data_IF_745915379486
#
_entry.id   IF_745915379486
#
_cell.length_a   1.000
_cell.length_b   1.000
_cell.length_c   1.000
_cell.angle_alpha   90.00
_cell.angle_beta   90.00
_cell.angle_gamma   90.00
#
_symmetry.space_group_name_H-M   'P 1'
#
loop_
_entity.id
_entity.type
_entity.pdbx_description
1 polymer ?
#
# COMPACT_ATOMS: atom_id res chain seq x y z
N UNK A 1 -11.53 10.71 -10.51
CA UNK A 1 -13.16 9.62 -10.91
C UNK A 1 -13.09 8.72 -11.87
N UNK A 2 -12.48 8.39 -13.00
CA UNK A 2 -12.82 7.36 -13.94
C UNK A 2 -12.43 6.02 -13.54
N UNK A 3 -11.19 6.47 -12.72
CA UNK A 3 -10.25 5.18 -12.05
C UNK A 3 -10.93 4.30 -11.00
N UNK A 4 -12.05 5.39 -10.21
CA UNK A 4 -12.84 5.36 -9.07
C UNK A 4 -13.82 3.94 -9.71
N UNK A 5 -14.38 4.23 -10.79
CA UNK A 5 -15.75 3.86 -11.21
C UNK A 5 -15.57 2.58 -11.99
N UNK A 6 -13.96 2.35 -12.57
CA UNK A 6 -13.21 1.00 -12.90
C UNK A 6 -13.11 -0.09 -11.82
N UNK A 7 -12.35 0.71 -10.27
CA UNK A 7 -12.44 -0.36 -9.18
C UNK A 7 -13.41 -0.70 -8.60
N UNK A 8 -14.82 -0.33 -8.56
CA UNK A 8 -15.73 -0.39 -8.46
C UNK A 8 -16.96 -1.68 -9.11
N UNK A 9 -16.36 -1.37 -10.40
CA UNK A 9 -16.46 -2.39 -11.40
C UNK A 9 -15.91 -3.27 -11.52
N UNK A 10 -14.50 -3.68 -10.99
CA UNK A 10 -13.70 -4.72 -10.32
C UNK A 10 -14.32 -5.51 -9.68
N UNK A 11 -14.72 -4.76 -8.22
CA UNK A 11 -15.36 -5.41 -7.77
C UNK A 11 -16.55 -5.95 -7.35
N UNK A 12 -17.20 -5.14 -8.06
CA UNK A 12 -18.74 -5.91 -8.82
C UNK A 12 -18.37 -7.16 -9.08
N UNK A 13 -17.52 -7.17 -10.26
CA UNK A 13 -17.47 -8.01 -11.23
C UNK A 13 -16.93 -9.09 -10.28
N UNK A 14 -15.73 -9.12 -9.15
CA UNK A 14 -15.13 -10.02 -8.66
C UNK A 14 -16.26 -10.36 -7.16
N UNK A 15 -16.91 -10.04 -6.86
CA UNK A 15 -18.48 -10.14 -6.28
C UNK A 15 -19.38 -11.00 -6.89
N UNK A 16 -19.23 -10.60 -7.98
CA UNK A 16 -20.60 -12.22 -9.04
C UNK A 16 -19.86 -13.28 -9.05
N UNK A 17 -18.49 -12.71 -9.01
CA UNK A 17 -17.54 -14.45 -9.61
C UNK A 17 -17.22 -14.89 -7.93
N UNK A 18 -17.14 -14.42 -7.26
CA UNK A 18 -17.40 -15.25 -5.63
C UNK A 18 -18.38 -16.04 -5.66
N UNK A 19 -19.11 -15.30 -5.54
CA UNK A 19 -20.67 -16.13 -5.40
C UNK A 19 -21.15 -16.62 -6.13
N UNK A 20 -20.91 -16.71 -7.62
CA UNK A 20 -21.14 -17.74 -8.63
C UNK A 20 -20.59 -18.51 -8.01
N UNK A 21 -19.03 -18.74 -8.15
CA UNK A 21 -17.95 -19.83 -7.81
C UNK A 21 -17.77 -20.32 -6.40
N UNK A 22 -18.62 -20.31 -5.46
CA UNK A 22 -18.41 -20.46 -4.35
C UNK A 22 -18.81 -21.80 -3.77
N UNK A 23 -17.25 -22.46 -3.74
CA UNK A 23 -17.56 -24.00 -3.38
C UNK A 23 -16.54 -24.10 -2.30
N UNK A 24 -17.07 -24.84 -1.56
CA UNK A 24 -16.68 -24.77 0.41
C UNK A 24 -15.58 -25.74 -0.13
N UNK A 25 -15.14 -26.88 -0.76
CA UNK A 25 -14.87 -27.90 -0.94
C UNK A 25 -13.12 -27.10 -1.84
N UNK A 26 -13.45 -26.02 -2.05
CA UNK A 26 -12.22 -25.28 -2.71
C UNK A 26 -12.09 -23.80 -2.20
N UNK A 27 -11.17 -24.32 -0.07
CA UNK A 27 -11.21 -23.37 0.42
C UNK A 27 -9.94 -22.17 0.37
N UNK A 28 -9.57 -22.79 -0.56
CA UNK A 28 -7.89 -21.95 -1.34
C UNK A 28 -8.22 -20.97 -2.07
N UNK A 29 -8.80 -21.15 -2.83
CA UNK A 29 -9.59 -20.34 -4.30
C UNK A 29 -10.39 -19.25 -3.34
N UNK A 30 -11.10 -20.05 -2.48
CA UNK A 30 -12.20 -18.77 -2.09
C UNK A 30 -11.59 -17.85 -1.33
N UNK A 31 -10.46 -18.32 -0.68
CA UNK A 31 -9.70 -17.48 0.49
C UNK A 31 -8.98 -16.19 -0.58
N UNK A 32 -9.01 -16.57 -1.44
CA UNK A 32 -7.24 -15.70 -2.21
C UNK A 32 -8.55 -14.79 -3.04
N UNK A 33 -9.63 -15.79 -3.75
CA UNK A 33 -10.41 -14.39 -4.11
C UNK A 33 -10.88 -12.83 -3.32
N UNK A 34 -11.02 -13.62 -1.63
CA UNK A 34 -11.90 -13.01 -0.81
C UNK A 34 -10.14 -11.57 -0.22
N UNK A 35 -9.40 -12.29 -0.26
CA UNK A 35 -7.80 -11.55 -0.72
C UNK A 35 -7.53 -10.59 -1.53
N UNK A 36 -8.05 -11.01 -2.97
CA UNK A 36 -8.26 -10.22 -3.96
C UNK A 36 -9.62 -8.65 -4.07
N UNK A 37 -10.23 -9.23 -3.72
CA UNK A 37 -11.22 -8.54 -3.19
C UNK A 37 -11.02 -7.29 -2.18
N UNK A 38 -10.46 -7.29 -1.07
CA UNK A 38 -9.51 -6.87 0.06
C UNK A 38 -8.96 -5.38 -0.74
N UNK A 39 -7.69 -6.15 -1.40
CA UNK A 39 -6.92 -5.46 -2.17
C UNK A 39 -7.47 -4.27 -2.53
N UNK A 40 -8.73 -4.57 -3.65
CA UNK A 40 -9.77 -3.89 -4.42
C UNK A 40 -10.04 -2.70 -3.59
N UNK A 41 -10.96 -3.07 -2.18
CA UNK A 41 -11.37 -2.26 -1.59
C UNK A 41 -10.27 -1.45 -1.30
N UNK A 42 -9.26 -1.26 -0.89
CA UNK A 42 -8.05 -0.57 -0.15
C UNK A 42 -7.96 0.34 -1.92
N UNK A 43 -7.64 -0.18 -3.11
CA UNK A 43 -7.34 0.63 -3.88
C UNK A 43 -8.11 1.84 -4.56
N UNK A 44 -9.65 1.38 -3.56
CA UNK A 44 -11.24 2.27 -3.45
C UNK A 44 -10.58 3.17 -2.83
N UNK A 45 -10.32 2.66 -1.30
CA UNK A 45 -9.92 3.69 -0.57
C UNK A 45 -9.06 4.53 -0.42
N UNK A 46 -8.21 4.31 -1.04
CA UNK A 46 -6.52 5.35 -2.19
C UNK A 46 -7.09 6.07 -2.58
N UNK A 47 -7.88 5.79 -4.01
CA UNK A 47 -8.29 6.66 -4.54
C UNK A 47 -9.49 7.80 -4.42
N UNK A 48 -10.30 6.90 -3.13
CA UNK A 48 -11.37 8.16 -2.65
C UNK A 48 -10.53 9.27 -1.71
N UNK A 49 -9.62 8.82 -1.09
CA UNK A 49 -8.81 9.62 -0.41
C UNK A 49 -7.85 10.61 -1.27
N UNK A 50 -7.60 10.11 -2.38
CA UNK A 50 -6.84 11.32 -3.28
C UNK A 50 -7.93 12.29 -3.83
N UNK A 51 -8.81 12.20 -4.33
CA UNK A 51 -10.01 13.01 -4.77
C UNK A 51 -10.50 13.43 -3.98
N UNK A 52 -10.82 13.11 -2.53
CA UNK A 52 -11.10 13.83 -1.78
C UNK A 52 -9.97 15.06 -1.18
N UNK A 53 -8.67 15.23 -1.32
CA UNK A 53 -7.27 15.65 -1.24
C UNK A 53 -7.79 16.91 -2.28
N UNK A 54 -7.61 16.31 -3.55
CA UNK A 54 -7.93 17.30 -5.20
C UNK A 54 -9.41 18.53 -5.03
N UNK A 55 -10.24 17.80 -4.28
CA UNK A 55 -10.98 18.59 -4.31
C UNK A 55 -10.97 19.71 -2.88
N UNK A 56 -10.73 19.14 -1.73
CA UNK A 56 -9.96 19.62 -0.72
C UNK A 56 -9.50 21.18 -0.94
N UNK A 57 -7.98 21.02 -1.67
CA UNK A 57 -7.46 21.78 -2.46
C UNK A 57 -7.84 22.74 -3.28
N UNK A 58 -9.31 22.70 -3.78
CA UNK A 58 -9.73 23.83 -4.65
C UNK A 58 -10.56 24.32 -3.55
N UNK A 59 -10.70 24.77 -3.03
CA UNK A 59 -11.76 25.10 -1.84
C UNK A 59 -11.09 26.20 -1.05
N UNK A 60 -11.59 27.52 -1.29
CA UNK A 60 -10.93 29.02 -0.78
C UNK A 60 -11.49 28.52 0.95
N UNK A 61 -10.51 28.53 1.47
CA UNK A 61 -10.20 28.59 2.81
C UNK A 61 -9.83 30.21 3.72
N UNK A 62 -10.53 30.86 4.94
CA UNK A 62 -10.08 32.00 5.45
C UNK A 62 -8.70 31.93 5.54
N UNK A 63 -8.11 32.67 5.90
CA UNK A 63 -6.16 32.66 6.36
C UNK A 63 -5.90 32.10 7.89
N UNK A 64 -6.70 32.35 8.73
CA UNK A 64 -6.99 31.84 10.15
C UNK A 64 -6.73 30.02 10.38
N UNK A 65 -7.34 29.61 9.39
CA UNK A 65 -7.35 27.90 8.99
C UNK A 65 -7.31 27.38 8.22
N UNK A 66 -5.70 28.05 7.69
CA UNK A 66 -5.48 27.61 5.98
C UNK A 66 -4.42 26.71 6.59
N UNK A 67 -3.66 26.97 7.56
CA UNK A 67 -2.66 25.81 7.91
C UNK A 67 -3.50 24.14 8.68
N UNK A 68 -4.71 24.62 8.96
CA UNK A 68 -4.97 23.13 9.77
C UNK A 68 -5.83 22.24 8.75
N UNK A 69 -6.43 23.52 7.41
CA UNK A 69 -6.43 22.48 6.27
C UNK A 69 -5.45 22.05 5.64
N UNK A 70 -4.14 22.77 5.54
CA UNK A 70 -3.35 22.41 4.82
C UNK A 70 -2.74 21.09 5.31
N UNK A 71 -2.57 21.07 6.62
CA UNK A 71 -2.38 19.30 7.55
C UNK A 71 -3.64 18.48 7.33
N UNK A 72 -4.52 19.08 7.45
CA UNK A 72 -5.91 18.04 6.82
C UNK A 72 -5.69 17.09 5.56
N UNK A 73 -5.28 17.99 4.27
CA UNK A 73 -5.04 17.55 3.34
C UNK A 73 -4.19 17.03 3.17
N UNK A 74 -2.66 16.87 3.45
CA UNK A 74 -1.57 15.96 3.57
C UNK A 74 -1.47 14.82 4.21
N UNK A 75 -2.51 14.69 5.62
CA UNK A 75 -3.29 13.72 6.37
C UNK A 75 -3.95 12.81 5.31
N UNK A 76 -4.96 12.90 4.55
CA UNK A 76 -5.66 12.30 3.61
C UNK A 76 -4.51 12.13 2.49
N UNK A 77 -3.67 12.27 1.87
CA UNK A 77 -2.93 12.06 0.95
C UNK A 77 -1.91 10.86 1.64
N UNK A 78 -1.44 10.99 2.37
CA UNK A 78 -0.98 9.90 3.12
C UNK A 78 -1.73 8.86 3.60
N UNK A 79 -3.08 9.19 4.45
CA UNK A 79 -3.88 7.75 4.11
C UNK A 79 -4.43 7.29 2.94
N UNK A 80 -4.28 8.13 1.76
CA UNK A 80 -4.40 7.07 0.21
C UNK A 80 -2.97 6.21 -0.09
N UNK A 81 -1.71 6.82 -0.07
CA UNK A 81 -0.69 5.88 0.37
C UNK A 81 -0.44 5.11 1.40
N UNK A 82 -1.00 4.94 2.55
CA UNK A 82 -0.92 3.69 3.63
C UNK A 82 -2.19 2.65 3.09
N UNK A 83 -3.26 2.91 2.17
CA UNK A 83 -3.78 2.12 1.84
C UNK A 83 -3.47 1.33 0.20
N UNK A 84 -2.56 2.10 -0.07
CA UNK A 84 -2.15 1.95 -1.38
C UNK A 84 -0.53 0.79 -1.20
N UNK A 85 -0.34 1.02 -0.35
CA UNK A 85 1.05 0.28 0.39
C UNK A 85 0.57 -1.09 1.15
N UNK A 86 -0.74 -1.21 1.88
CA UNK A 86 -1.58 -2.13 1.87
C UNK A 86 -1.99 -3.40 0.68
N UNK A 87 -2.22 -2.90 -0.33
CA UNK A 87 -2.76 -3.11 -1.26
C UNK A 87 -1.53 -4.15 -1.93
N UNK A 88 -0.54 -3.51 -2.10
CA UNK A 88 0.51 -3.70 -2.74
C UNK A 88 1.02 -5.11 -1.87
N UNK A 89 0.83 -4.90 -0.65
CA UNK A 89 2.02 -5.99 0.33
C UNK A 89 0.63 -7.22 0.07
N UNK A 90 -0.22 -6.88 0.76
CA UNK A 90 -1.42 -7.81 0.34
C UNK A 90 -1.47 -9.09 -0.84
N UNK A 91 -1.25 -8.09 -2.06
CA UNK A 91 -1.10 -8.56 -3.52
C UNK A 91 -0.38 -9.06 -4.23
N UNK A 92 0.92 -9.13 -3.44
CA UNK A 92 2.38 -9.22 -3.66
C UNK A 92 1.85 -10.85 -2.89
N UNK A 93 1.46 -10.89 -1.44
CA UNK A 93 1.51 -11.96 -0.59
C UNK A 93 0.47 -13.30 -1.42
N UNK A 94 -0.23 -12.40 -2.15
CA UNK A 94 -1.79 -13.32 -2.54
C UNK A 94 -1.30 -14.15 -3.62
N UNK A 95 -0.52 -12.89 -4.74
CA UNK A 95 0.22 -14.18 -5.71
C UNK A 95 1.13 -14.88 -5.47
N UNK A 96 2.06 -14.78 -4.36
CA UNK A 96 2.75 -16.40 -4.02
C UNK A 96 2.17 -16.95 -3.30
N UNK A 97 1.58 -16.91 -2.40
CA UNK A 97 0.09 -17.93 -2.08
C UNK A 97 -0.67 -18.76 -2.95
N UNK A 98 -1.02 -18.09 -3.80
CA UNK A 98 -1.60 -18.44 -5.01
C UNK A 98 -1.00 -19.11 -5.99
N UNK A 99 0.28 -18.83 -6.31
CA UNK A 99 0.98 -19.45 -7.21
C UNK A 99 1.29 -20.50 -6.63
N UNK A 100 1.67 -20.74 -5.39
CA UNK A 100 2.11 -21.79 -4.95
C UNK A 100 1.09 -22.80 -4.17
N UNK A 101 -0.40 -22.58 -4.41
CA UNK A 101 -1.04 -23.36 -3.98
C UNK A 101 -2.42 -23.90 -5.23
N UNK A 102 -2.50 -23.03 -6.12
CA UNK A 102 -3.60 -22.85 -7.15
C UNK A 102 -3.32 -22.77 -8.33
N UNK A 103 -1.97 -22.74 -8.74
CA UNK A 103 -1.41 -22.47 -10.47
C UNK A 103 -2.01 -23.89 -11.07
N UNK A 104 -1.93 -25.03 -10.90
CA UNK A 104 -2.69 -26.23 -11.57
C UNK A 104 -3.69 -26.32 -11.72
N UNK A 105 -4.11 -25.39 -10.55
CA UNK A 105 -6.36 -25.52 -10.82
C UNK A 105 -6.68 -24.88 -10.64
N UNK A 106 -6.20 -23.43 -10.47
CA UNK A 106 -7.56 -22.07 -10.56
C UNK A 106 -6.02 -21.06 -10.84
N UNK A 107 -5.53 -21.22 -11.79
CA UNK A 107 -4.77 -20.18 -11.90
C UNK A 107 -5.04 -18.66 -12.84
N UNK A 108 -6.25 -18.47 -13.30
CA UNK A 108 -7.11 -17.31 -13.26
C UNK A 108 -7.26 -16.29 -12.03
N UNK A 109 -7.47 -17.02 -10.94
CA UNK A 109 -7.35 -16.64 -9.48
C UNK A 109 -6.14 -15.92 -9.36
N UNK A 110 -5.01 -16.73 -9.48
CA UNK A 110 -3.84 -16.10 -9.23
C UNK A 110 -3.14 -14.95 -10.39
N UNK A 111 -3.99 -14.99 -11.67
CA UNK A 111 -3.46 -14.03 -12.29
C UNK A 111 -4.13 -13.18 -12.35
N UNK A 112 -5.19 -13.08 -11.60
CA UNK A 112 -5.93 -11.04 -10.99
C UNK A 112 -4.87 -11.25 -9.80
N UNK A 113 -4.28 -11.87 -9.29
CA UNK A 113 -3.94 -11.62 -7.73
C UNK A 113 -2.32 -10.78 -8.61
N UNK A 114 -2.02 -11.32 -9.48
CA UNK A 114 -0.69 -10.80 -10.29
C UNK A 114 -1.05 -9.75 -11.12
N UNK A 115 -2.02 -8.95 -11.89
CA UNK A 115 -2.56 -7.57 -12.04
C UNK A 115 -2.99 -6.81 -11.01
N UNK A 116 -3.49 -7.03 -10.21
CA UNK A 116 -3.35 -6.14 -9.18
C UNK A 116 -2.34 -5.54 -8.12
N UNK A 117 -1.27 -6.71 -8.35
CA UNK A 117 -0.22 -6.11 -7.91
C UNK A 117 0.58 -5.77 -8.54
N UNK A 118 0.86 -5.56 -9.65
CA UNK A 118 1.14 -4.28 -11.06
C UNK A 118 0.17 -2.90 -10.79
N UNK A 119 -0.71 -3.02 -10.30
CA UNK A 119 -1.92 -1.54 -10.46
C UNK A 119 -1.51 -0.89 -9.40
N UNK A 120 -1.09 -1.93 -8.12
CA UNK A 120 -0.50 -1.68 -7.09
C UNK A 120 0.47 -0.95 -6.89
N UNK A 121 1.76 -1.19 -7.56
CA UNK A 121 2.78 -0.97 -8.13
C UNK A 121 2.90 0.26 -8.42
N UNK A 122 2.01 0.20 -9.90
CA UNK A 122 2.04 1.62 -10.12
C UNK A 122 1.76 2.72 -9.75
N UNK A 123 0.39 2.34 -8.66
CA UNK A 123 0.00 3.31 -7.86
C UNK A 123 0.53 3.91 -6.59
N UNK A 124 2.23 3.19 -6.31
CA UNK A 124 2.92 4.35 -5.32
C UNK A 124 3.52 5.41 -5.66
N UNK A 125 3.82 5.36 -7.03
CA UNK A 125 4.11 6.70 -7.67
C UNK A 125 3.03 7.61 -7.87
N UNK A 126 2.92 8.72 -6.90
CA UNK A 126 2.27 9.76 -6.97
C UNK A 126 2.06 10.87 -8.06
N UNK A 127 0.63 11.44 -8.43
CA UNK A 127 0.84 12.13 -9.28
C UNK A 127 0.96 13.25 -8.97
N UNK A 128 1.57 14.46 -9.68
CA UNK A 128 2.07 15.58 -9.67
C UNK A 128 1.23 16.30 -8.50
N UNK A 129 -0.12 16.26 -9.25
CA UNK A 129 -1.04 17.38 -8.93
C UNK A 129 -1.15 16.58 -7.15
N UNK A 130 -1.08 15.90 -6.45
CA UNK A 130 -1.14 15.26 -4.98
C UNK A 130 0.63 15.63 -4.45
N UNK A 131 1.73 15.39 -4.85
CA UNK A 131 2.75 16.02 -4.38
C UNK A 131 2.75 17.75 -4.28
N UNK A 132 2.30 18.49 -5.45
CA UNK A 132 2.02 19.76 -5.28
C UNK A 132 1.17 20.31 -4.33
N UNK A 133 -0.28 19.55 -3.80
CA UNK A 133 -1.03 19.56 -2.89
C UNK A 133 0.02 19.31 -1.72
N UNK A 134 0.49 18.47 -1.20
CA UNK A 134 0.96 18.23 0.17
C UNK A 134 2.96 19.14 0.45
N UNK A 135 3.23 19.24 -1.02
CA UNK A 135 4.02 20.48 -0.80
C UNK A 135 4.51 21.29 -1.99
N UNK A 136 3.68 22.16 -2.16
CA UNK A 136 3.44 23.25 -3.03
C UNK A 136 4.93 23.78 -3.79
N UNK A 137 5.92 23.37 -3.35
CA UNK A 137 7.21 24.11 -3.70
C UNK A 137 7.73 22.98 -4.51
N UNK A 138 7.45 21.74 -3.95
CA UNK A 138 7.87 20.85 -4.75
C UNK A 138 8.17 20.70 -6.06
N UNK A 139 9.54 20.98 -6.62
CA UNK A 139 9.58 20.40 -8.14
C UNK A 139 10.34 18.96 -8.75
N UNK A 140 9.57 18.44 -9.69
CA UNK A 140 10.60 17.24 -10.15
C UNK A 140 11.53 17.75 -10.77
N UNK A 141 12.35 16.91 -10.15
CA UNK A 141 13.93 17.05 -10.89
C UNK A 141 13.89 16.58 -12.11
N UNK A 142 14.60 17.13 -13.41
CA UNK A 142 14.88 16.31 -14.73
C UNK A 142 15.41 14.91 -14.68
N UNK A 143 14.55 14.01 -15.39
CA UNK A 143 14.71 12.66 -15.31
C UNK A 143 15.64 11.87 -15.77
N UNK A 144 16.40 13.14 -16.49
CA UNK A 144 17.93 12.51 -17.31
C UNK A 144 18.89 12.85 -16.22
N UNK A 145 18.91 13.45 -15.26
CA UNK A 145 19.82 14.08 -14.28
C UNK A 145 20.68 13.12 -13.74
N UNK A 146 21.67 12.94 -13.93
CA UNK A 146 22.99 12.25 -13.07
C UNK A 146 22.73 12.26 -11.60
N UNK A 147 22.17 13.18 -11.00
CA UNK A 147 21.84 13.30 -10.38
C UNK A 147 20.26 13.28 -9.00
N UNK A 148 19.73 12.38 -10.07
CA UNK A 148 17.97 13.05 -10.21
C UNK A 148 17.60 12.19 -8.43
N UNK A 149 18.25 11.67 -7.51
CA UNK A 149 17.84 11.09 -6.51
C UNK A 149 18.18 12.10 -5.73
N UNK A 150 19.32 12.43 -5.24
CA UNK A 150 19.92 13.81 -4.71
C UNK A 150 18.96 14.98 -4.69
N UNK A 151 18.91 14.86 -6.40
CA UNK A 151 18.09 16.37 -6.18
C UNK A 151 16.46 16.61 -5.76
N UNK A 152 15.96 15.39 -5.91
CA UNK A 152 14.47 15.12 -5.67
C UNK A 152 14.43 14.76 -3.49
N UNK A 153 15.63 14.40 -3.25
CA UNK A 153 15.74 14.85 -2.02
C UNK A 153 16.11 15.92 -1.53
N UNK A 154 17.15 16.76 -2.24
CA UNK A 154 16.98 18.18 -1.41
C UNK A 154 15.60 19.21 -2.27
N UNK A 155 14.48 18.39 -2.23
CA UNK A 155 13.50 19.41 -2.95
C UNK A 155 12.51 19.54 -1.37
N UNK A 156 13.40 18.30 -0.60
CA UNK A 156 12.12 18.16 0.70
C UNK A 156 12.94 19.27 1.42
N UNK A 157 11.98 19.77 2.73
CA UNK A 157 12.70 20.97 3.50
C UNK A 157 12.87 19.75 4.59
N UNK A 158 14.03 20.85 5.10
CA UNK A 158 14.92 19.55 6.74
C UNK A 158 13.45 19.18 7.76
N UNK A 159 12.55 19.92 8.06
CA UNK A 159 11.57 19.27 8.63
C UNK A 159 11.24 17.74 7.93
N UNK A 160 11.06 18.04 6.96
CA UNK A 160 10.13 16.95 6.26
C UNK A 160 10.97 15.78 6.35
N UNK A 161 12.22 16.16 5.74
CA UNK A 161 13.58 14.71 6.00
C UNK A 161 14.17 14.61 7.70
N UNK A 162 13.59 15.28 7.99
CA UNK A 162 13.55 14.97 10.16
C UNK A 162 12.35 14.06 10.10
N UNK A 163 11.55 14.32 9.64
CA UNK A 163 10.41 13.18 9.82
C UNK A 163 10.65 12.14 9.55
N UNK A 164 11.28 11.85 8.05
CA UNK A 164 11.77 10.63 7.54
C UNK A 164 12.97 10.12 7.64
N UNK A 165 13.63 10.92 8.61
CA UNK A 165 14.75 10.14 9.02
C UNK A 165 14.43 9.37 10.42
N UNK A 166 13.42 10.32 11.40
CA UNK A 166 12.90 9.51 12.43
C UNK A 166 12.25 8.37 11.97
N UNK A 167 11.18 8.34 11.11
CA UNK A 167 10.58 7.04 10.47
C UNK A 167 11.77 5.98 10.47
N UNK A 168 12.38 6.45 9.76
CA UNK A 168 13.29 5.22 9.13
C UNK A 168 14.45 4.74 10.10
N UNK A 169 14.62 5.57 11.52
CA UNK A 169 15.33 5.02 12.36
C UNK A 169 14.45 3.88 13.48
N UNK A 170 13.13 4.52 13.40
CA UNK A 170 12.23 3.80 14.43
C UNK A 170 11.71 2.41 13.49
N UNK A 171 11.88 2.58 12.41
CA UNK A 171 11.90 1.22 11.33
C UNK A 171 12.89 0.14 11.61
N UNK A 172 14.29 0.73 11.40
CA UNK A 172 15.43 -0.46 11.74
C UNK A 172 15.29 -1.26 12.44
N UNK A 173 14.93 -0.39 13.86
CA UNK A 173 14.44 -1.62 15.33
C UNK A 173 13.48 -2.12 15.11
N UNK A 174 12.12 -1.90 14.47
CA UNK A 174 10.94 -2.74 14.35
C UNK A 174 11.57 -4.08 13.09
N UNK A 175 12.06 -3.41 12.26
CA UNK A 175 12.80 -4.64 11.06
C UNK A 175 13.58 -5.60 11.75
N UNK A 176 14.92 -5.51 12.64
CA UNK A 176 15.30 -6.37 12.67
C UNK A 176 14.99 -7.24 13.87
N UNK A 177 13.98 -6.46 14.71
CA UNK A 177 13.27 -7.10 15.60
C UNK A 177 12.48 -8.36 15.44
N UNK A 178 11.64 -8.07 14.25
CA UNK A 178 10.08 -8.70 13.68
C UNK A 178 11.29 -9.91 12.56
N UNK A 179 12.36 -9.40 12.23
CA UNK A 179 13.15 -10.72 11.37
C UNK A 179 13.77 -11.91 11.90
N UNK A 180 14.17 -11.47 13.47
CA UNK A 180 14.52 -12.01 14.73
C UNK A 180 13.29 -12.86 14.79
N UNK A 181 12.34 -12.91 15.25
CA UNK A 181 11.06 -13.27 15.36
C UNK A 181 10.46 -14.77 14.25
N UNK A 182 10.55 -13.76 13.24
CA UNK A 182 10.57 -14.70 12.10
C UNK A 182 11.29 -15.68 12.46
N UNK A 183 12.53 -15.54 12.03
CA UNK A 183 13.52 -16.60 12.07
C UNK A 183 13.43 -17.39 12.82
N UNK A 184 13.30 -17.25 14.21
CA UNK A 184 12.67 -17.92 15.20
C UNK A 184 11.60 -19.11 15.13
N UNK A 185 10.13 -18.59 14.63
CA UNK A 185 9.10 -18.72 14.23
C UNK A 185 9.40 -19.99 13.20
N UNK A 186 10.33 -19.72 11.81
CA UNK A 186 10.46 -20.79 10.95
C UNK A 186 10.94 -21.86 11.17
N UNK A 187 12.41 -21.61 12.13
CA UNK A 187 12.90 -22.52 12.30
C UNK A 187 12.22 -23.68 13.19
N UNK A 188 10.99 -23.31 14.33
CA UNK A 188 10.19 -24.31 15.03
C UNK A 188 9.21 -24.72 13.91
N UNK A 189 8.84 -24.37 13.07
CA UNK A 189 7.64 -24.76 12.37
C UNK A 189 8.63 -25.37 11.37
N UNK A 190 9.40 -25.68 10.70
CA UNK A 190 10.22 -25.95 10.14
C UNK A 190 10.43 -27.55 10.38
N UNK A 191 10.90 -27.52 11.91
CA UNK A 191 11.29 -28.54 12.90
C UNK A 191 9.80 -29.38 12.99
N UNK A 192 8.49 -29.41 13.12
CA UNK A 192 7.42 -29.63 13.49
C UNK A 192 6.61 -30.00 12.17
N UNK A 193 6.85 -29.51 11.22
CA UNK A 193 6.03 -29.74 9.99
C UNK A 193 6.42 -30.43 8.07
N UNK A 194 7.99 -29.95 8.66
CA UNK A 194 8.77 -30.36 6.98
C UNK A 194 8.43 -29.86 6.24
N UNK A 195 7.40 -28.70 6.09
CA UNK A 195 7.31 -27.85 5.09
C UNK A 195 6.79 -26.34 5.12
N UNK A 196 8.33 -25.58 5.28
CA UNK A 196 8.22 -24.54 5.89
C UNK A 196 7.64 -22.77 4.47
N UNK A 197 7.88 -23.06 3.46
CA UNK A 197 7.57 -22.27 2.23
C UNK A 197 6.41 -21.31 2.30
N UNK A 198 5.10 -22.43 2.95
CA UNK A 198 3.67 -21.19 3.17
C UNK A 198 3.86 -20.32 4.09
N UNK A 199 4.23 -20.76 5.23
CA UNK A 199 4.20 -20.10 6.45
C UNK A 199 5.58 -18.97 6.48
N UNK A 200 6.53 -19.16 5.85
CA UNK A 200 7.92 -18.10 5.11
C UNK A 200 6.88 -16.80 4.56
N UNK A 201 6.11 -17.55 3.46
CA UNK A 201 6.15 -16.49 2.47
C UNK A 201 4.93 -15.75 3.21
N UNK A 202 3.89 -16.14 3.86
CA UNK A 202 3.04 -15.66 5.10
C UNK A 202 3.40 -14.42 5.80
N UNK A 203 4.69 -15.11 6.77
CA UNK A 203 5.82 -14.74 7.71
C UNK A 203 5.75 -12.99 6.79
N UNK A 204 6.73 -13.04 5.54
CA UNK A 204 7.64 -12.29 4.71
C UNK A 204 6.48 -10.71 4.53
N UNK A 205 4.95 -11.76 4.01
CA UNK A 205 3.68 -11.14 3.72
C UNK A 205 3.56 -9.88 4.72
N UNK A 206 3.31 -10.19 5.82
CA UNK A 206 2.84 -9.76 7.25
C UNK A 206 4.25 -8.82 7.36
N UNK A 207 5.56 -9.53 7.56
CA UNK A 207 6.65 -8.28 7.83
C UNK A 207 6.67 -7.10 6.71
N UNK A 208 6.38 -7.38 5.82
CA UNK A 208 6.50 -6.23 4.50
C UNK A 208 5.28 -5.01 4.85
N UNK A 209 3.99 -5.81 5.16
CA UNK A 209 2.77 -5.02 5.43
C UNK A 209 2.82 -4.44 6.43
N UNK A 210 3.44 -4.44 7.87
CA UNK A 210 4.53 -4.08 9.13
C UNK A 210 4.74 -2.91 8.64
N UNK A 211 6.29 -3.02 7.72
CA UNK A 211 7.36 -2.27 7.31
C UNK A 211 6.56 -0.74 6.50
N UNK A 212 5.80 -1.31 5.30
CA UNK A 212 5.10 -0.32 4.37
C UNK A 212 4.24 0.80 5.27
N UNK A 213 3.09 0.35 6.23
CA UNK A 213 2.42 0.51 7.22
C UNK A 213 2.98 1.48 8.48
N UNK A 214 4.05 0.81 8.67
CA UNK A 214 4.89 1.42 9.40
C UNK A 214 5.12 2.90 9.66
N UNK A 215 5.52 2.99 8.18
CA UNK A 215 6.39 4.04 7.29
C UNK A 215 5.99 4.65 7.17
N UNK A 216 4.72 4.47 6.42
CA UNK A 216 3.95 5.86 5.87
C UNK A 216 2.95 6.20 7.14
N UNK A 217 2.87 5.68 8.05
CA UNK A 217 2.02 6.43 9.33
C UNK A 217 2.79 7.18 10.30
N UNK A 218 4.33 6.84 9.89
CA UNK A 218 5.21 7.80 10.30
C UNK A 218 5.03 9.43 9.82
N UNK A 219 5.29 9.42 8.76
CA UNK A 219 5.39 10.44 8.25
C UNK A 219 4.21 11.51 7.76
N UNK A 220 3.10 10.66 8.61
CA UNK A 220 1.75 11.16 8.60
C UNK A 220 1.64 12.53 10.14
N UNK A 221 1.71 13.78 9.37
CA UNK A 221 1.47 15.04 10.48
C UNK A 221 0.28 14.52 11.62
N UNK A 222 0.85 15.18 12.66
CA UNK A 222 0.06 15.29 13.92
C UNK A 222 -1.58 16.01 13.68
N UNK A 223 -2.68 15.52 14.55
CA UNK A 223 -3.33 16.43 14.42
C UNK A 223 -3.13 18.11 15.07
N UNK A 224 -3.21 19.03 14.32
CA UNK A 224 -2.88 20.36 15.18
C UNK A 224 -4.57 20.38 16.01
N UNK A 225 -4.28 20.47 16.98
CA UNK A 225 -5.59 21.26 18.24
C UNK A 225 -6.21 22.65 17.85
#
# INVERSE_FOLDING_TARGET
MKMLIVYIAFLLFGLYELFASFNHQLFEANLLMISNLVVIICLIFARFNVHKAEQGSLMKVHMDIEDIHQVTLERIAYNAATYIQIALSLSFTATLVGFLLLRDTQPVIVLWSGILLLISFVSLFPSEKIVSITNPNFKFPDPQSKNYEQEYFNQFDDGEKYVMLKGLYGLYSLVTLCLVLLAFALMFYSIFTDNSQLVSIIGIGILLLLIQVRYTSSLKPSKLE
#
